data_IF_087901137006
#
_entry.id   IF_087901137006
#
_cell.length_a   1.000
_cell.length_b   1.000
_cell.length_c   1.000
_cell.angle_alpha   90.00
_cell.angle_beta   90.00
_cell.angle_gamma   90.00
#
_symmetry.space_group_name_H-M   'P 1'
#
loop_
_entity.id
_entity.type
_entity.pdbx_description
1 polymer ?
#
# COMPACT_ATOMS: atom_id res chain seq x y z
N UNK A 1 17.86 -4.88 -1.69
CA UNK A 1 18.50 -5.40 -0.76
C UNK A 1 19.07 -5.70 -0.81
N UNK A 2 20.59 -5.61 0.10
CA UNK A 2 22.09 -6.40 -0.39
C UNK A 2 22.41 -7.61 -0.52
N UNK A 3 22.58 -8.51 -0.65
CA UNK A 3 22.85 -10.22 -0.83
C UNK A 3 24.31 -10.54 -0.17
N UNK A 4 23.33 -10.86 1.42
CA UNK A 4 24.27 -11.41 2.34
C UNK A 4 25.74 -11.84 2.26
N UNK A 5 25.97 -12.78 0.78
CA UNK A 5 26.53 -13.81 0.13
C UNK A 5 27.65 -12.81 -0.57
N UNK A 6 27.53 -11.83 -1.36
CA UNK A 6 28.19 -11.36 -2.04
C UNK A 6 29.08 -10.16 -0.58
N UNK A 7 28.12 -9.36 -0.22
CA UNK A 7 28.85 -8.33 1.16
C UNK A 7 29.95 -9.35 1.82
N UNK A 8 29.41 -11.28 2.18
CA UNK A 8 30.75 -11.64 2.82
C UNK A 8 31.98 -11.80 1.97
N UNK A 9 31.62 -12.61 0.72
CA UNK A 9 32.73 -12.76 -0.23
C UNK A 9 33.40 -11.52 -0.33
N UNK A 10 32.97 -10.46 -0.83
CA UNK A 10 33.24 -8.95 -0.96
C UNK A 10 34.99 -8.43 0.29
N UNK A 11 33.97 -8.99 1.68
CA UNK A 11 34.48 -9.00 2.34
C UNK A 11 35.96 -9.08 3.20
N UNK A 12 35.92 -10.74 2.27
CA UNK A 12 37.00 -11.89 2.55
C UNK A 12 36.78 -13.23 3.66
N UNK A 13 35.12 -12.61 4.20
CA UNK A 13 34.91 -13.93 5.60
C UNK A 13 34.66 -14.69 4.96
N UNK A 14 35.14 -15.82 5.56
CA UNK A 14 34.34 -17.48 5.31
C UNK A 14 33.36 -17.55 5.87
N UNK A 15 32.49 -18.44 5.78
CA UNK A 15 31.25 -18.64 6.00
C UNK A 15 31.55 -19.48 7.80
N UNK A 16 32.60 -19.92 7.64
CA UNK A 16 32.73 -20.69 9.37
C UNK A 16 32.84 -18.99 10.38
N UNK A 17 33.61 -18.11 9.59
CA UNK A 17 33.76 -17.07 10.41
C UNK A 17 33.00 -16.58 10.68
N UNK A 18 31.89 -16.15 9.82
CA UNK A 18 30.67 -15.57 9.97
C UNK A 18 29.49 -16.29 10.75
N UNK A 19 29.37 -17.12 10.52
CA UNK A 19 28.79 -18.00 11.63
C UNK A 19 28.94 -18.39 13.04
N UNK A 20 30.58 -18.28 12.98
CA UNK A 20 30.99 -18.52 14.78
C UNK A 20 30.58 -16.92 15.13
N UNK A 21 31.00 -15.59 14.37
CA UNK A 21 30.49 -15.35 15.15
C UNK A 21 29.28 -14.16 15.28
N UNK A 22 28.35 -15.15 14.55
CA UNK A 22 26.71 -15.16 15.34
C UNK A 22 26.20 -16.20 15.32
N UNK A 23 26.90 -16.77 16.14
CA UNK A 23 26.35 -18.26 16.80
C UNK A 23 25.27 -19.22 16.57
N UNK A 24 25.66 -19.43 14.99
CA UNK A 24 24.95 -20.50 13.91
C UNK A 24 26.43 -21.69 13.39
N UNK A 25 25.82 -22.73 12.97
CA UNK A 25 26.47 -23.65 11.81
C UNK A 25 26.90 -22.91 10.93
N UNK A 26 27.83 -23.40 10.32
CA UNK A 26 28.62 -22.90 8.64
C UNK A 26 26.97 -23.55 7.61
N UNK A 27 26.84 -24.53 7.92
CA UNK A 27 25.35 -25.13 7.30
C UNK A 27 24.28 -24.46 6.89
N UNK A 28 24.01 -23.71 8.63
CA UNK A 28 22.60 -23.09 8.61
C UNK A 28 23.28 -21.59 7.79
N UNK A 29 24.18 -21.38 7.95
CA UNK A 29 24.24 -19.66 7.41
C UNK A 29 24.39 -19.77 5.68
N UNK A 30 24.92 -20.83 5.23
CA UNK A 30 24.82 -21.21 3.88
C UNK A 30 23.32 -21.87 3.15
N UNK A 31 22.42 -22.39 4.19
CA UNK A 31 21.01 -22.37 3.40
C UNK A 31 20.37 -21.23 3.48
N UNK A 32 20.52 -20.14 4.51
CA UNK A 32 20.40 -19.00 4.29
C UNK A 32 20.91 -18.34 2.35
N UNK A 33 22.07 -18.09 2.86
CA UNK A 33 22.77 -17.69 1.72
C UNK A 33 22.98 -18.41 0.31
N UNK A 34 22.03 -19.40 0.40
CA UNK A 34 21.68 -19.90 -1.13
C UNK A 34 20.31 -20.28 -0.88
N UNK A 35 19.35 -19.10 -0.45
CA UNK A 35 18.28 -19.14 -0.31
C UNK A 35 17.10 -20.66 -0.16
N UNK A 36 17.63 -21.66 0.46
CA UNK A 36 17.33 -22.94 1.00
C UNK A 36 16.24 -22.41 1.90
N UNK A 37 16.81 -21.34 3.00
CA UNK A 37 15.86 -20.91 3.57
C UNK A 37 15.98 -19.77 4.20
N UNK A 38 14.72 -19.18 4.23
CA UNK A 38 14.53 -17.61 4.59
C UNK A 38 14.88 -17.43 6.12
N UNK A 39 15.66 -16.46 6.05
CA UNK A 39 16.19 -15.74 6.98
C UNK A 39 15.05 -14.70 7.97
N UNK A 40 15.18 -15.62 9.42
CA UNK A 40 14.38 -15.54 10.21
C UNK A 40 15.40 -13.94 10.62
N UNK A 41 14.04 -13.34 11.43
CA UNK A 41 14.54 -10.88 11.57
C UNK A 41 15.48 -11.27 12.47
N UNK A 42 15.22 -11.88 13.58
CA UNK A 42 16.03 -12.06 14.71
C UNK A 42 18.02 -12.68 14.40
N UNK A 43 17.85 -13.19 13.39
CA UNK A 43 18.70 -14.05 13.07
C UNK A 43 19.97 -13.16 11.52
N UNK A 44 18.99 -12.66 10.87
CA UNK A 44 19.58 -11.52 9.94
C UNK A 44 19.91 -10.06 10.43
N UNK A 45 19.32 -9.47 11.18
CA UNK A 45 20.03 -8.47 11.71
C UNK A 45 21.17 -8.95 12.62
N UNK A 46 21.04 -10.36 13.23
CA UNK A 46 22.70 -10.54 14.13
C UNK A 46 23.52 -10.53 12.71
N UNK A 47 23.64 -11.29 11.79
CA UNK A 47 24.25 -11.05 10.77
C UNK A 47 24.70 -9.68 10.14
N UNK A 48 24.02 -8.96 9.39
CA UNK A 48 23.57 -7.93 9.12
C UNK A 48 24.65 -6.89 10.21
N UNK A 49 24.99 -6.96 11.39
CA UNK A 49 25.30 -6.34 12.43
C UNK A 49 26.93 -6.48 12.42
N UNK A 50 27.11 -8.04 12.72
CA UNK A 50 28.16 -8.38 12.22
C UNK A 50 28.65 -8.15 10.71
N UNK A 51 28.14 -8.08 9.97
CA UNK A 51 29.05 -7.78 8.38
C UNK A 51 28.57 -6.18 8.64
N UNK A 52 28.76 -5.54 9.38
CA UNK A 52 28.29 -4.15 9.57
C UNK A 52 27.45 -3.11 8.64
N UNK A 53 26.16 -4.02 8.21
CA UNK A 53 25.07 -3.32 7.34
C UNK A 53 24.39 -2.81 7.95
N UNK A 54 23.52 -1.73 7.35
CA UNK A 54 22.58 -1.11 8.50
C UNK A 54 21.45 -2.06 8.62
N UNK A 55 20.76 -1.56 9.90
CA UNK A 55 19.63 -2.91 10.57
C UNK A 55 18.64 -3.03 9.72
N UNK A 56 18.09 -4.03 9.78
CA UNK A 56 17.16 -4.35 8.92
C UNK A 56 15.92 -3.86 9.59
N UNK A 57 14.87 -3.14 8.72
CA UNK A 57 13.83 -2.54 9.34
C UNK A 57 12.94 -3.94 9.37
N UNK A 58 12.68 -3.71 11.42
CA UNK A 58 11.55 -5.10 11.51
C UNK A 58 10.44 -4.89 10.34
N UNK A 59 10.32 -6.06 9.86
CA UNK A 59 8.66 -6.48 9.42
C UNK A 59 7.85 -6.25 10.54
N UNK A 60 7.26 -5.44 10.59
CA UNK A 60 6.02 -5.70 11.81
C UNK A 60 4.74 -6.31 10.79
N UNK A 61 4.39 -7.28 11.62
CA UNK A 61 3.95 -8.83 11.22
C UNK A 61 2.57 -8.12 10.46
N UNK A 62 2.88 -7.82 8.88
CA UNK A 62 1.60 -7.36 8.14
C UNK A 62 0.76 -8.91 7.96
N UNK A 63 -0.34 -8.55 8.65
CA UNK A 63 -1.58 -10.19 7.69
C UNK A 63 -2.24 -9.43 6.58
N UNK A 64 -1.94 -10.81 5.86
CA UNK A 64 -2.63 -10.69 4.41
C UNK A 64 -3.86 -10.78 4.38
N UNK A 65 -4.45 -10.52 3.07
CA UNK A 65 -6.09 -10.14 2.93
C UNK A 65 -6.56 -11.48 3.47
N UNK A 66 -6.16 -13.10 2.96
CA UNK A 66 -6.28 -13.81 3.36
C UNK A 66 -6.66 -14.12 4.39
N UNK A 67 -5.57 -13.70 5.64
CA UNK A 67 -5.68 -13.94 7.21
C UNK A 67 -6.94 -12.75 7.53
N UNK A 68 -6.73 -12.17 7.13
CA UNK A 68 -7.87 -10.77 7.43
C UNK A 68 -9.49 -11.63 7.17
N UNK A 69 -9.22 -12.14 6.16
CA UNK A 69 -11.16 -12.65 5.98
C UNK A 69 -11.15 -13.81 6.95
N UNK A 70 -9.77 -14.50 7.34
CA UNK A 70 -10.44 -15.47 8.18
C UNK A 70 -10.89 -14.78 10.05
N UNK A 71 -10.43 -13.35 10.08
CA UNK A 71 -10.68 -13.05 11.79
C UNK A 71 -11.84 -12.03 11.67
N UNK A 72 -12.22 -11.90 10.30
CA UNK A 72 -13.82 -10.94 10.27
C UNK A 72 -14.62 -11.20 11.23
N UNK A 73 -15.20 -10.10 12.42
CA UNK A 73 -16.39 -10.20 12.80
C UNK A 73 -17.85 -9.87 12.12
N UNK A 74 -18.79 -10.73 12.27
CA UNK A 74 -19.49 -10.99 11.84
C UNK A 74 -20.67 -9.23 11.50
N UNK A 75 -20.63 -8.45 12.39
CA UNK A 75 -20.73 -7.08 11.84
C UNK A 75 -19.52 -6.06 11.17
N UNK A 76 -20.04 -6.15 9.97
CA UNK A 76 -19.20 -5.46 8.74
C UNK A 76 -19.66 -4.06 8.48
N UNK A 77 -20.14 -3.37 9.54
CA UNK A 77 -20.42 -1.97 9.55
C UNK A 77 -19.37 -1.30 9.33
N UNK A 78 -19.51 -0.66 7.67
CA UNK A 78 -18.62 0.18 7.14
C UNK A 78 -18.86 1.64 7.40
N UNK A 79 -17.74 2.31 7.88
CA UNK A 79 -17.66 3.61 8.44
C UNK A 79 -17.17 4.54 7.14
N UNK A 80 -17.70 5.59 6.95
CA UNK A 80 -17.32 6.39 5.77
C UNK A 80 -17.21 8.12 6.93
N UNK A 81 -15.84 8.86 6.67
CA UNK A 81 -15.68 10.02 6.69
C UNK A 81 -16.90 11.06 6.38
N UNK A 82 -17.00 12.19 7.07
CA UNK A 82 -17.91 13.19 6.69
C UNK A 82 -17.52 13.89 5.38
N UNK A 83 -18.23 14.36 4.48
CA UNK A 83 -18.13 14.97 3.35
C UNK A 83 -18.69 14.49 2.09
N UNK A 84 -18.67 15.41 1.08
CA UNK A 84 -19.02 13.92 -0.38
C UNK A 84 -18.34 12.54 -0.64
N UNK A 85 -19.10 11.94 -1.28
CA UNK A 85 -19.09 10.47 -1.58
C UNK A 85 -18.61 10.14 -3.05
N UNK A 86 -18.08 9.35 -3.47
CA UNK A 86 -18.60 8.97 -4.59
C UNK A 86 -20.34 8.82 -5.44
N UNK A 87 -21.18 9.01 -4.61
CA UNK A 87 -22.33 9.12 -5.12
C UNK A 87 -22.79 10.82 -4.92
N UNK A 88 -22.19 11.26 -3.78
CA UNK A 88 -22.93 12.86 -3.48
C UNK A 88 -22.51 13.98 -5.33
N UNK A 89 -20.63 13.96 -4.88
CA UNK A 89 -19.88 14.89 -5.63
C UNK A 89 -20.25 14.76 -6.96
N UNK A 90 -20.94 16.03 -7.38
CA UNK A 90 -21.04 16.85 -8.60
C UNK A 90 -19.61 16.59 -9.95
N UNK A 91 -20.38 15.60 -10.62
CA UNK A 91 -19.82 15.07 -11.65
C UNK A 91 -19.26 15.89 -12.95
N UNK A 92 -18.45 16.90 -12.80
CA UNK A 92 -17.73 18.06 -13.86
C UNK A 92 -17.32 17.43 -14.72
N UNK A 93 -17.08 15.55 -15.32
CA UNK A 93 -16.30 15.01 -16.47
C UNK A 93 -17.82 14.29 -17.10
N UNK A 94 -18.45 14.91 -16.96
CA UNK A 94 -19.89 14.45 -17.48
C UNK A 94 -19.28 13.74 -19.17
N UNK A 95 -18.74 14.12 -19.91
CA UNK A 95 -18.32 13.56 -21.22
C UNK A 95 -17.30 12.63 -21.21
N UNK A 96 -16.63 12.65 -20.49
CA UNK A 96 -15.52 11.68 -19.90
C UNK A 96 -15.98 10.89 -19.90
N UNK A 97 -17.17 10.62 -19.07
CA UNK A 97 -17.73 8.78 -19.07
C UNK A 97 -18.79 8.76 -19.74
N UNK A 98 -19.26 9.83 -20.93
CA UNK A 98 -19.89 9.24 -21.84
C UNK A 98 -18.84 8.71 -22.33
N UNK A 99 -17.85 9.33 -22.92
CA UNK A 99 -16.51 8.38 -23.65
C UNK A 99 -16.10 7.44 -22.86
N UNK A 100 -15.96 7.00 -22.12
CA UNK A 100 -15.65 5.72 -21.13
C UNK A 100 -16.78 4.78 -21.23
N UNK A 101 -17.97 5.40 -21.34
CA UNK A 101 -18.92 4.01 -21.80
C UNK A 101 -19.10 2.64 -20.57
N UNK A 102 -18.65 3.47 -19.23
CA UNK A 102 -18.69 2.24 -18.66
C UNK A 102 -19.87 1.24 -18.22
N UNK A 103 -19.10 -0.58 -18.62
CA UNK A 103 -20.32 -1.04 -17.95
C UNK A 103 -20.50 -1.98 -16.57
N UNK A 104 -19.05 -1.75 -15.65
CA UNK A 104 -19.33 -1.90 -14.65
C UNK A 104 -19.02 -0.54 -13.58
N UNK A 105 -20.29 -0.21 -13.24
CA UNK A 105 -20.29 0.82 -11.98
C UNK A 105 -20.56 -0.21 -10.42
N UNK A 106 -20.03 0.44 -9.58
CA UNK A 106 -20.45 -0.03 -8.14
C UNK A 106 -21.77 0.30 -8.05
N UNK A 107 -22.65 -0.45 -6.92
CA UNK A 107 -23.95 -0.14 -6.37
C UNK A 107 -24.00 1.62 -6.04
N UNK A 108 -25.17 2.07 -5.79
CA UNK A 108 -24.82 3.44 -5.07
C UNK A 108 -24.79 3.22 -3.76
N UNK A 109 -25.06 1.87 -3.16
CA UNK A 109 -24.80 1.80 -2.20
C UNK A 109 -23.29 1.86 -1.17
N UNK A 110 -22.50 1.10 -2.65
CA UNK A 110 -20.72 1.03 -2.26
C UNK A 110 -20.60 2.87 -2.44
N UNK A 111 -20.49 3.42 -3.38
CA UNK A 111 -20.40 4.50 -3.98
C UNK A 111 -20.48 6.06 -2.51
N UNK A 112 -21.73 5.99 -1.98
CA UNK A 112 -22.13 6.42 -0.52
C UNK A 112 -21.01 5.88 0.35
N UNK A 113 -20.34 5.34 0.40
CA UNK A 113 -19.54 4.52 1.07
C UNK A 113 -18.12 5.19 0.75
N UNK A 114 -17.98 5.38 -0.57
CA UNK A 114 -16.32 5.68 -0.96
C UNK A 114 -16.12 7.45 -0.82
N UNK A 115 -15.41 7.78 0.01
CA UNK A 115 -14.72 9.07 -0.18
C UNK A 115 -14.19 9.71 -0.71
N UNK A 116 -14.52 10.96 -1.50
CA UNK A 116 -13.71 11.90 -2.28
C UNK A 116 -13.56 13.20 -2.58
N UNK A 117 -12.74 13.73 -2.06
CA UNK A 117 -12.40 15.30 -1.88
C UNK A 117 -12.42 16.41 -3.53
N UNK A 118 -11.79 15.58 -4.54
CA UNK A 118 -12.07 16.26 -6.11
C UNK A 118 -12.43 15.24 -7.09
N UNK A 119 -13.53 15.85 -7.66
CA UNK A 119 -14.28 15.31 -8.97
C UNK A 119 -13.41 14.31 -9.87
N UNK A 120 -12.29 14.10 -9.59
CA UNK A 120 -11.75 13.19 -10.54
C UNK A 120 -11.66 11.79 -10.12
N UNK A 121 -11.45 11.85 -8.45
CA UNK A 121 -11.25 10.34 -8.06
C UNK A 121 -12.17 9.51 -8.50
N UNK A 122 -14.05 9.86 -8.38
CA UNK A 122 -14.33 8.80 -9.33
C UNK A 122 -14.49 8.53 -10.50
N UNK A 123 -13.69 9.06 -11.36
CA UNK A 123 -13.15 8.51 -13.02
C UNK A 123 -12.04 8.11 -13.00
N UNK A 124 -10.97 7.77 -11.87
CA UNK A 124 -10.34 7.02 -11.88
C UNK A 124 -10.83 5.64 -10.90
N UNK A 125 -11.38 5.89 -9.97
CA UNK A 125 -12.71 4.53 -9.49
C UNK A 125 -13.08 3.76 -10.57
N UNK A 126 -13.46 4.64 -11.49
CA UNK A 126 -14.55 3.52 -12.92
C UNK A 126 -13.26 3.25 -13.81
N UNK A 127 -12.43 3.58 -14.01
CA UNK A 127 -11.57 3.01 -14.64
C UNK A 127 -11.36 1.86 -14.31
N UNK A 128 -10.81 1.64 -12.53
CA UNK A 128 -10.55 0.54 -11.88
C UNK A 128 -11.49 -1.01 -12.18
N UNK A 129 -12.86 -0.34 -11.64
CA UNK A 129 -14.09 -1.14 -12.22
C UNK A 129 -14.19 -1.73 -13.47
N UNK A 130 -13.96 -1.12 -14.43
CA UNK A 130 -14.21 -1.41 -16.25
C UNK A 130 -12.62 -2.47 -16.54
N UNK A 131 -11.52 -2.00 -15.89
CA UNK A 131 -10.51 -3.26 -15.68
C UNK A 131 -10.74 -4.16 -15.15
N UNK A 132 -11.77 -4.84 -14.16
CA UNK A 132 -11.89 -5.50 -13.40
C UNK A 132 -11.78 -5.46 -11.74
N UNK A 133 -11.36 -4.49 -11.11
CA UNK A 133 -11.64 -4.20 -10.16
C UNK A 133 -13.18 -4.55 -9.10
N UNK A 134 -13.27 -4.97 -7.95
CA UNK A 134 -14.06 -5.00 -7.07
C UNK A 134 -14.71 -4.44 -5.87
N UNK A 135 -15.78 -4.24 -5.76
CA UNK A 135 -16.00 -3.59 -4.28
C UNK A 135 -16.24 -4.26 -2.98
N UNK A 136 -15.33 -4.10 -2.54
CA UNK A 136 -15.38 -4.90 -0.98
C UNK A 136 -14.88 -3.50 0.38
N UNK A 137 -14.72 -4.80 1.27
CA UNK A 137 -14.37 -3.70 2.69
C UNK A 137 -13.62 -4.49 3.39
N UNK A 138 -12.86 -3.33 4.18
CA UNK A 138 -11.60 -4.08 4.90
C UNK A 138 -11.20 -2.87 6.47
N UNK A 139 -10.65 -3.73 7.08
CA UNK A 139 -10.11 -2.66 8.18
C UNK A 139 -8.42 -2.45 8.03
N UNK A 140 -8.23 -1.34 7.76
CA UNK A 140 -6.27 -1.25 6.96
C UNK A 140 -5.74 -1.66 8.46
N UNK A 141 -6.38 -1.02 9.86
CA UNK A 141 -5.65 -1.56 11.43
C UNK A 141 -5.66 -3.16 11.52
N UNK A 142 -6.50 -3.71 10.72
CA UNK A 142 -6.52 -5.19 11.50
C UNK A 142 -5.63 -5.52 9.71
N UNK A 143 -5.04 -4.95 8.66
CA UNK A 143 -4.22 -5.53 8.04
C UNK A 143 -2.89 -4.94 8.53
N UNK A 144 -2.83 -4.58 9.98
CA UNK A 144 -1.42 -4.11 10.75
C UNK A 144 -0.64 -3.28 9.98
N UNK A 145 -1.21 -2.38 9.06
CA UNK A 145 -0.58 -1.13 8.27
C UNK A 145 0.34 -0.51 8.88
N UNK A 146 1.73 -0.41 8.65
CA UNK A 146 2.94 -0.55 10.25
C UNK A 146 3.64 0.73 10.79
N UNK A 147 3.03 1.75 9.39
CA UNK A 147 3.98 3.21 9.66
C UNK A 147 3.21 4.39 10.58
N UNK A 148 2.00 4.70 9.94
CA UNK A 148 1.51 5.57 10.79
C UNK A 148 0.21 5.43 11.55
N UNK A 149 -0.27 5.49 12.58
CA UNK A 149 -1.72 5.83 13.08
C UNK A 149 -2.47 6.20 12.40
N UNK A 150 -3.52 5.18 12.26
CA UNK A 150 -4.75 5.89 10.83
C UNK A 150 -5.35 6.32 11.96
N UNK A 151 -6.28 7.50 11.43
CA UNK A 151 -7.29 8.47 12.07
C UNK A 151 -8.31 8.63 11.45
N UNK A 152 -9.45 9.36 11.76
CA UNK A 152 -10.44 9.83 11.24
C UNK A 152 -10.70 11.28 10.83
N UNK A 153 -11.37 11.78 10.11
CA UNK A 153 -11.05 13.13 10.03
C UNK A 153 -10.86 14.26 11.55
N UNK A 154 -11.19 13.80 12.59
CA UNK A 154 -11.67 14.23 13.96
C UNK A 154 -9.76 14.09 14.74
N UNK A 155 -9.43 13.06 14.25
CA UNK A 155 -7.98 12.59 14.58
C UNK A 155 -8.27 11.58 15.48
N UNK A 156 -9.45 11.01 15.77
CA UNK A 156 -9.74 9.66 16.54
C UNK A 156 -8.85 8.35 15.83
N UNK A 157 -8.11 7.58 16.79
CA UNK A 157 -8.12 6.28 15.93
C UNK A 157 -8.72 5.15 15.22
N UNK A 158 -8.56 4.98 14.07
CA UNK A 158 -9.71 3.96 13.25
C UNK A 158 -10.10 2.88 14.13
N UNK A 159 -9.35 2.48 14.76
CA UNK A 159 -9.00 1.03 15.16
C UNK A 159 -9.60 -0.16 14.50
N UNK A 160 -10.33 -0.94 14.82
CA UNK A 160 -10.93 -1.99 13.99
C UNK A 160 -11.97 -1.58 13.45
N UNK A 161 -12.24 -0.32 12.91
CA UNK A 161 -13.35 0.50 11.83
C UNK A 161 -13.14 -0.25 10.23
N UNK A 162 -14.38 -0.58 10.39
CA UNK A 162 -14.22 -0.92 8.60
C UNK A 162 -14.21 0.07 7.35
N UNK A 163 -13.60 0.14 6.25
CA UNK A 163 -13.66 1.37 5.11
C UNK A 163 -14.11 0.52 4.19
N UNK A 164 -14.61 1.09 3.00
CA UNK A 164 -14.82 0.85 1.68
C UNK A 164 -13.56 0.90 0.98
N UNK A 165 -13.09 -0.76 0.03
CA UNK A 165 -12.05 -0.74 -0.32
C UNK A 165 -12.35 -0.85 -1.72
N UNK A 166 -11.45 -1.23 -2.87
CA UNK A 166 -11.40 -1.65 -4.28
C UNK A 166 -10.38 -2.84 -3.77
N UNK A 167 -10.68 -3.79 -4.89
CA UNK A 167 -9.76 -4.96 -4.83
C UNK A 167 -9.79 -5.35 -6.51
N UNK A 168 -8.53 -6.48 -6.18
CA UNK A 168 -8.18 -7.05 -7.87
C UNK A 168 -6.98 -7.39 -8.12
N UNK A 169 -6.66 -7.70 -8.96
CA UNK A 169 -5.22 -8.27 -9.28
C UNK A 169 -4.74 -7.54 -9.97
N UNK A 170 -3.29 -8.01 -10.13
CA UNK A 170 -2.54 -7.41 -10.90
C UNK A 170 -0.69 -8.89 -10.95
N UNK A 171 -0.87 -9.19 -13.09
CA UNK A 171 0.00 -10.46 -12.35
C UNK A 171 -0.39 -11.44 -11.40
N UNK A 172 0.46 -11.74 -10.30
CA UNK A 172 0.50 -12.91 -9.64
C UNK A 172 0.08 -11.90 -8.06
N UNK A 173 0.03 -10.76 -8.04
CA UNK A 173 -0.25 -10.20 -6.71
C UNK A 173 -1.43 -9.82 -6.68
N UNK A 174 -2.05 -9.58 -5.57
CA UNK A 174 -3.82 -9.13 -4.97
C UNK A 174 -3.07 -7.72 -4.34
N UNK A 175 -3.92 -7.30 -4.74
CA UNK A 175 -4.13 -5.65 -4.39
C UNK A 175 -5.67 -4.89 -4.04
N UNK A 176 -5.78 -4.12 -2.41
CA UNK A 176 -6.74 -3.79 -1.93
C UNK A 176 -6.13 -2.16 -1.91
N UNK A 177 -7.09 -1.30 -2.22
CA UNK A 177 -7.18 -0.22 -2.11
C UNK A 177 -8.33 0.90 -1.20
N UNK A 178 -7.68 1.64 -0.12
CA UNK A 178 -8.27 2.04 0.37
C UNK A 178 -8.97 3.57 0.60
N UNK A 179 -9.52 4.35 -0.50
CA UNK A 179 -9.51 5.65 -0.39
C UNK A 179 -9.83 6.20 0.57
N UNK A 180 -9.08 7.72 0.54
CA UNK A 180 -8.78 8.77 1.35
C UNK A 180 -9.15 8.68 3.10
N UNK A 181 -8.01 7.60 3.18
CA UNK A 181 -7.77 7.02 4.39
C UNK A 181 -6.64 8.33 4.95
N UNK A 182 -7.26 8.71 6.23
CA UNK A 182 -6.33 10.01 6.65
C UNK A 182 -4.96 9.29 8.07
N UNK A 183 -3.88 9.52 8.11
CA UNK A 183 -2.60 9.16 8.54
C UNK A 183 -2.22 10.52 8.98
N UNK A 184 -1.79 10.08 10.54
CA UNK A 184 -1.25 10.77 11.38
C UNK A 184 0.22 10.82 11.61
N UNK A 185 0.92 11.91 10.79
CA UNK A 185 2.24 12.38 10.65
C UNK A 185 2.73 12.72 11.93
N UNK A 186 4.02 13.08 12.08
CA UNK A 186 4.91 13.71 13.52
C UNK A 186 3.58 15.55 13.83
N UNK A 187 3.52 15.93 12.45
CA UNK A 187 3.46 17.43 12.91
C UNK A 187 1.74 17.83 12.27
N UNK A 188 1.51 16.71 11.76
CA UNK A 188 -0.25 17.34 10.72
C UNK A 188 -0.66 15.57 10.50
N UNK A 189 -1.92 15.77 9.86
CA UNK A 189 -3.12 14.98 9.39
C UNK A 189 -2.86 15.18 8.17
N UNK A 190 -2.54 13.68 7.16
CA UNK A 190 -2.36 13.84 5.96
C UNK A 190 -2.92 12.59 5.26
N UNK A 191 -4.20 12.86 4.46
CA UNK A 191 -4.80 11.94 3.74
C UNK A 191 -4.96 11.84 2.18
N UNK A 192 -3.94 11.09 1.96
CA UNK A 192 -3.73 10.30 0.72
C UNK A 192 -5.12 10.25 0.00
N UNK A 193 -4.71 10.28 -1.42
CA UNK A 193 -6.02 9.66 -2.22
C UNK A 193 -6.89 8.40 -2.13
N UNK A 194 -5.65 7.20 -1.82
CA UNK A 194 -5.60 6.00 -1.48
C UNK A 194 -4.92 5.84 -0.37
N UNK A 195 -4.60 4.79 -0.07
CA UNK A 195 -3.89 3.79 1.04
C UNK A 195 -4.45 2.28 0.30
N UNK A 196 -2.80 1.94 -0.24
CA UNK A 196 -2.71 0.84 -1.26
C UNK A 196 -2.13 -0.32 -0.70
N UNK A 197 -2.21 -1.47 0.15
CA UNK A 197 -2.22 -2.77 -0.24
C UNK A 197 -1.91 -3.74 -1.45
N UNK A 198 -0.32 -3.93 -1.46
CA UNK A 198 -0.08 -5.34 -2.44
C UNK A 198 0.15 -6.67 -2.18
N UNK A 199 -0.47 -7.68 -2.09
CA UNK A 199 -0.16 -9.03 -1.13
C UNK A 199 0.02 -10.20 -2.24
N UNK A 200 0.20 -11.37 -1.24
CA UNK A 200 0.71 -12.68 -2.64
C UNK A 200 2.04 -13.14 -1.85
N UNK A 201 3.01 -13.24 -2.99
CA UNK A 201 4.18 -13.68 -2.56
C UNK A 201 5.31 -12.72 -1.74
N UNK A 202 4.53 -11.61 -1.53
CA UNK A 202 5.24 -10.57 -0.43
C UNK A 202 4.19 -9.82 0.12
N UNK A 203 4.42 -8.67 0.81
CA UNK A 203 3.17 -7.83 1.13
C UNK A 203 4.02 -5.98 1.27
N UNK A 204 2.89 -5.45 0.67
CA UNK A 204 3.56 -4.02 0.44
C UNK A 204 2.63 -2.95 0.66
N UNK A 205 2.93 -2.33 1.40
CA UNK A 205 1.80 -0.78 1.44
C UNK A 205 2.63 0.54 0.63
N UNK A 206 1.77 0.87 -0.11
CA UNK A 206 2.23 2.14 -0.85
C UNK A 206 1.03 3.55 -0.44
N UNK A 207 1.03 4.82 -0.72
CA UNK A 207 0.14 5.77 -0.53
C UNK A 207 -0.31 6.12 -2.16
N UNK A 208 -1.38 6.14 -2.62
CA UNK A 208 -1.12 6.85 -3.71
C UNK A 208 -2.56 8.16 -4.17
N UNK A 209 -1.14 9.04 -4.74
CA UNK A 209 -1.92 10.94 -5.02
C UNK A 209 -2.26 10.81 -6.28
N UNK A 210 -3.52 11.19 -6.45
CA UNK A 210 -4.12 11.35 -8.42
C UNK A 210 -3.75 12.92 -8.29
N UNK A 211 -2.70 12.71 -8.79
CA UNK A 211 -2.21 14.58 -8.58
C UNK A 211 -3.30 15.69 -10.07
N UNK A 212 -3.74 16.55 -9.64
CA UNK A 212 -4.03 17.69 -9.94
C UNK A 212 -2.89 18.21 -11.16
N UNK A 213 -3.47 19.43 -12.12
CA UNK A 213 -2.48 19.65 -13.00
C UNK A 213 -1.58 21.09 -12.03
N UNK A 214 -1.82 21.33 -10.67
CA UNK A 214 -1.16 22.29 -10.12
C UNK A 214 -0.37 21.49 -9.06
N UNK A 215 0.33 20.36 -8.92
CA UNK A 215 1.30 19.81 -8.49
C UNK A 215 1.90 19.86 -8.57
N UNK A 216 3.08 21.10 -8.84
CA UNK A 216 4.67 21.00 -9.02
C UNK A 216 5.27 21.56 -7.64
N UNK A 217 4.96 21.41 -6.64
CA UNK A 217 5.76 21.85 -5.79
C UNK A 217 6.66 21.14 -5.02
N UNK A 218 7.71 20.44 -5.59
CA UNK A 218 8.57 19.34 -5.46
C UNK A 218 9.08 19.15 -4.12
N UNK A 219 9.49 20.49 -3.17
CA UNK A 219 10.33 20.77 -2.17
C UNK A 219 9.08 19.81 -0.76
N UNK A 220 7.93 20.37 -1.11
CA UNK A 220 6.31 20.01 -0.32
C UNK A 220 6.29 18.35 -0.82
N UNK A 221 6.15 18.10 -1.81
CA UNK A 221 6.02 16.49 -1.69
C UNK A 221 7.31 15.99 -1.56
N UNK A 222 8.17 16.30 -1.75
CA UNK A 222 9.53 15.38 -1.05
C UNK A 222 9.68 15.42 0.22
N UNK A 223 9.40 16.17 1.61
CA UNK A 223 9.32 16.58 2.44
C UNK A 223 8.29 15.54 2.89
N UNK A 224 6.82 15.62 2.50
CA UNK A 224 5.65 14.98 2.62
C UNK A 224 6.13 13.45 2.24
N UNK A 225 6.76 12.97 1.34
CA UNK A 225 7.47 11.72 1.16
C UNK A 225 8.01 10.89 2.15
N UNK A 226 9.08 11.60 2.68
CA UNK A 226 9.90 11.68 3.40
C UNK A 226 9.49 11.31 4.94
N UNK A 227 8.78 12.01 5.12
CA UNK A 227 7.49 12.04 6.35
C UNK A 227 6.65 10.52 6.24
N UNK A 228 6.12 10.26 5.29
CA UNK A 228 4.89 8.74 5.24
C UNK A 228 5.19 7.73 5.34
N UNK A 229 6.74 7.32 4.78
CA UNK A 229 7.83 6.27 5.14
C UNK A 229 6.99 5.38 4.57
N UNK A 230 6.50 5.01 3.42
CA UNK A 230 5.85 3.95 2.44
C UNK A 230 6.41 5.19 0.86
N UNK A 231 6.34 3.59 -0.15
CA UNK A 231 6.35 4.55 -1.62
C UNK A 231 4.87 5.27 -1.66
N UNK A 232 4.85 6.50 -2.32
CA UNK A 232 4.19 7.70 -2.65
C UNK A 232 3.88 6.89 -4.26
N UNK A 233 2.94 6.74 -5.12
CA UNK A 233 2.32 6.06 -6.17
C UNK A 233 1.51 7.94 -6.61
N UNK A 234 2.29 8.65 -7.65
CA UNK A 234 1.38 9.40 -8.26
C UNK A 234 0.93 9.15 -9.41
N UNK A 235 -0.16 9.83 -9.68
CA UNK A 235 -0.67 9.72 -11.03
C UNK A 235 -1.58 10.82 -11.15
N UNK A 236 -0.44 11.50 -12.97
CA UNK A 236 -1.05 12.93 -13.14
C UNK A 236 -2.33 12.64 -13.51
N UNK A 237 -3.19 13.88 -13.53
CA UNK A 237 -3.93 14.12 -14.64
C UNK A 237 -4.44 13.48 -15.56
N UNK A 238 -3.69 13.19 -16.84
CA UNK A 238 -3.42 13.10 -17.77
C UNK A 238 -3.94 11.63 -17.67
N UNK A 239 -2.80 10.72 -17.23
CA UNK A 239 -3.50 9.15 -17.06
C UNK A 239 -5.23 8.65 -16.80
N UNK A 240 -5.82 9.92 -16.09
CA UNK A 240 -7.44 9.57 -15.49
C UNK A 240 -8.23 10.34 -16.99
N UNK A 241 -7.52 11.48 -17.69
CA UNK A 241 -8.11 12.15 -18.53
C UNK A 241 -7.84 11.42 -19.82
N UNK A 242 -6.88 10.55 -20.10
CA UNK A 242 -6.30 10.15 -21.27
C UNK A 242 -7.30 8.34 -21.07
N UNK A 243 -7.44 8.05 -20.06
CA UNK A 243 -8.19 6.90 -19.94
C UNK A 243 -7.23 5.68 -19.85
N UNK A 244 -6.23 5.99 -19.26
CA UNK A 244 -4.50 5.01 -18.83
C UNK A 244 -4.50 4.80 -17.50
N UNK A 245 -5.47 5.43 -16.44
CA UNK A 245 -5.09 5.30 -14.91
C UNK A 245 -4.95 3.60 -14.91
N UNK A 246 -6.02 2.69 -15.15
CA UNK A 246 -6.25 1.68 -14.48
C UNK A 246 -4.83 0.61 -15.43
N UNK A 247 -4.18 1.06 -16.35
CA UNK A 247 -2.80 -0.01 -16.77
C UNK A 247 -1.83 0.90 -16.34
N UNK A 248 -1.87 2.47 -16.05
CA UNK A 248 -1.18 3.06 -14.90
C UNK A 248 -0.84 2.39 -13.52
N UNK A 249 -1.80 2.37 -13.20
CA UNK A 249 -1.89 1.66 -11.87
C UNK A 249 -2.07 0.13 -11.67
N UNK A 250 -2.29 -0.11 -12.45
CA UNK A 250 -1.49 -2.02 -12.58
C UNK A 250 0.12 -2.38 -12.48
N UNK A 251 0.16 -1.38 -13.68
CA UNK A 251 1.91 -1.07 -13.69
C UNK A 251 2.52 -0.77 -12.18
N UNK A 252 2.28 0.33 -11.83
CA UNK A 252 2.55 0.57 -10.43
C UNK A 252 2.80 -0.41 -9.19
N UNK A 253 1.28 -0.92 -9.34
CA UNK A 253 1.33 -2.52 -8.25
C UNK A 253 2.36 -3.26 -8.53
N UNK A 254 2.71 -3.58 -9.80
CA UNK A 254 3.56 -4.84 -10.25
C UNK A 254 5.02 -4.43 -10.04
N UNK A 255 5.18 -3.19 -9.93
CA UNK A 255 6.66 -2.05 -9.38
C UNK A 255 7.13 -2.19 -7.87
N UNK A 256 6.14 -2.22 -6.93
CA UNK A 256 5.97 -2.40 -5.45
C UNK A 256 7.01 -3.47 -5.30
#
# INVERSE_FOLDING_TARGET
>A
MEDIQEVRKKRGYSQLYVANGCQMSPGTLSAYETGRRKWPFGVLERVRKFLGLPPQEKPLPVLTWAEHQQIVPQDRRIHVDPGFTWATIDLKYEDLYKQMKPTRTPSEAFRSLVRTDICSEPFHWSQLFEAGAEATAGCPGQLNFPYHPLVDCSGHPLGNQYRAAFTGTAGDYKWLLFPQITLMLPDRFHRPDGLLLRYGADVRWAVTQLDGGAHQNDAWDRKLDAMIKVPTLRFPSRHALGLQFASAFRDAVLGL
#
